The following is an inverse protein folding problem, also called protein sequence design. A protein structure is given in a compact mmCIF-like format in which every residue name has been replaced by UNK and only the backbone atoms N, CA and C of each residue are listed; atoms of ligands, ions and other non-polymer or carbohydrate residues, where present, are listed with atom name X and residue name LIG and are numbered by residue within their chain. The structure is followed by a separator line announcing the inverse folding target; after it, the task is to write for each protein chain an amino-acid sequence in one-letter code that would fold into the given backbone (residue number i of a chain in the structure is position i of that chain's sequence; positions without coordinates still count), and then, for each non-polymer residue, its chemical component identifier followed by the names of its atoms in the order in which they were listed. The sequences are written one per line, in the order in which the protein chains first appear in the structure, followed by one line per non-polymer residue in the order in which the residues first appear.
data_IF_496578207728
#
_entry.id   IF_496578207728
#
_cell.length_a   1.000
_cell.length_b   1.000
_cell.length_c   1.000
_cell.angle_alpha   90.00
_cell.angle_beta   90.00
_cell.angle_gamma   90.00
#
_symmetry.space_group_name_H-M   'P 1'
#
loop_
_entity.id
_entity.type
_entity.pdbx_description
1 polymer ?
#
# COMPACT_ATOMS: atom_id res chain seq x y z
N UNK A 1 19.72 23.02 -58.36
CA UNK A 1 18.86 21.16 -58.40
C UNK A 1 17.76 20.97 -59.31
N UNK A 2 17.91 19.63 -60.02
CA UNK A 2 17.26 19.17 -60.44
C UNK A 2 16.12 18.29 -60.63
N UNK A 3 14.89 18.59 -60.94
CA UNK A 3 13.85 18.87 -60.88
C UNK A 3 12.72 17.57 -60.39
N UNK A 4 13.79 16.49 -60.05
CA UNK A 4 14.02 15.39 -59.52
C UNK A 4 13.92 15.61 -57.87
N UNK A 5 14.95 16.09 -57.58
CA UNK A 5 15.13 16.49 -56.34
C UNK A 5 14.11 17.44 -55.63
N UNK A 6 13.95 18.36 -56.51
CA UNK A 6 13.00 19.56 -55.92
C UNK A 6 11.35 18.85 -55.52
N UNK A 7 11.03 17.80 -56.45
CA UNK A 7 9.70 17.30 -56.35
C UNK A 7 9.91 15.89 -55.24
N UNK A 8 11.27 15.51 -55.04
CA UNK A 8 11.38 14.36 -53.52
C UNK A 8 11.54 15.38 -51.98
N UNK A 9 12.13 16.60 -52.18
CA UNK A 9 12.06 17.14 -51.15
C UNK A 9 10.90 17.93 -50.82
N UNK A 10 9.54 17.89 -51.39
CA UNK A 10 8.33 18.66 -51.64
C UNK A 10 7.27 17.23 -50.63
N UNK A 11 7.80 15.76 -51.23
CA UNK A 11 7.18 14.95 -50.82
C UNK A 11 7.50 14.33 -49.59
N UNK A 12 9.22 14.51 -48.94
CA UNK A 12 10.07 14.21 -48.09
C UNK A 12 8.52 14.99 -46.45
N UNK A 13 8.52 16.37 -46.39
CA UNK A 13 7.92 17.00 -45.89
C UNK A 13 6.93 16.62 -45.19
N UNK A 14 5.70 16.04 -45.56
CA UNK A 14 5.06 15.22 -44.96
C UNK A 14 5.17 14.20 -43.83
N UNK A 15 6.56 13.35 -44.72
CA UNK A 15 6.53 12.20 -44.12
C UNK A 15 7.57 12.83 -42.89
N UNK A 16 8.44 13.46 -43.09
CA UNK A 16 9.22 13.62 -41.72
C UNK A 16 8.38 14.53 -40.58
N UNK A 17 6.65 15.39 -41.33
CA UNK A 17 6.25 15.78 -40.25
C UNK A 17 5.65 14.48 -39.61
N UNK A 18 4.54 13.22 -40.02
CA UNK A 18 4.14 12.77 -39.51
C UNK A 18 5.06 11.58 -38.46
N UNK A 19 6.54 11.17 -39.04
CA UNK A 19 7.60 10.65 -38.18
C UNK A 19 7.60 11.46 -37.14
N UNK A 20 7.95 12.66 -37.13
CA UNK A 20 8.06 13.49 -35.86
C UNK A 20 6.99 13.23 -35.11
N UNK A 21 5.80 13.54 -35.23
CA UNK A 21 4.10 13.27 -34.48
C UNK A 21 3.88 12.23 -33.96
N UNK A 22 4.49 11.22 -34.70
CA UNK A 22 4.59 9.56 -34.47
C UNK A 22 5.48 9.08 -33.56
N UNK A 23 6.16 10.05 -33.63
CA UNK A 23 7.56 9.44 -32.84
C UNK A 23 7.26 9.99 -31.45
N UNK A 24 6.92 11.61 -31.19
CA UNK A 24 6.72 12.19 -30.12
C UNK A 24 5.24 11.61 -29.25
N UNK A 25 4.28 11.47 -30.17
CA UNK A 25 3.30 10.38 -29.47
C UNK A 25 3.62 9.21 -29.01
N UNK A 26 4.58 8.48 -29.63
CA UNK A 26 4.75 7.04 -29.51
C UNK A 26 5.53 6.74 -28.48
N UNK A 27 6.65 7.82 -27.66
CA UNK A 27 7.28 7.96 -26.61
C UNK A 27 5.84 8.61 -25.95
N UNK A 28 5.29 9.41 -25.71
CA UNK A 28 4.61 9.82 -25.02
C UNK A 28 3.33 8.52 -24.45
N UNK A 29 2.55 7.99 -25.56
CA UNK A 29 2.17 6.75 -25.04
C UNK A 29 2.83 5.73 -24.31
N UNK A 30 3.78 5.57 -24.72
CA UNK A 30 5.38 4.54 -23.60
C UNK A 30 5.42 4.96 -22.41
N UNK A 31 5.07 6.35 -22.25
CA UNK A 31 5.79 6.63 -20.75
C UNK A 31 4.29 7.15 -20.01
N UNK A 32 2.95 7.01 -20.60
CA UNK A 32 1.66 6.60 -19.74
C UNK A 32 1.29 5.27 -19.42
N UNK A 33 2.15 4.40 -20.17
CA UNK A 33 1.61 3.08 -20.09
C UNK A 33 2.51 2.29 -19.10
N UNK A 34 3.93 2.87 -19.02
CA UNK A 34 4.71 2.44 -17.66
C UNK A 34 3.89 3.48 -16.51
N UNK A 35 3.40 4.38 -16.46
CA UNK A 35 3.15 5.34 -15.57
C UNK A 35 1.81 4.56 -15.11
N UNK A 36 0.63 4.19 -15.89
CA UNK A 36 -0.45 3.22 -15.72
C UNK A 36 0.42 1.75 -14.87
N UNK A 37 1.13 1.06 -14.99
CA UNK A 37 1.33 -0.10 -14.75
C UNK A 37 1.68 0.18 -13.40
N UNK A 38 2.63 1.18 -13.43
CA UNK A 38 3.33 1.81 -11.88
C UNK A 38 2.31 2.06 -11.09
N UNK A 39 0.94 2.42 -11.00
CA UNK A 39 0.17 2.96 -10.60
C UNK A 39 -0.75 1.77 -10.47
N UNK A 40 -1.22 0.34 -11.13
CA UNK A 40 -1.32 -0.50 -10.69
C UNK A 40 -1.21 -1.48 -9.92
N UNK A 41 -0.02 -1.25 -10.08
CA UNK A 41 1.14 -2.54 -8.58
C UNK A 41 1.35 -1.67 -7.44
N UNK A 42 1.14 0.27 -7.32
CA UNK A 42 0.89 0.64 -6.31
C UNK A 42 -0.34 0.70 -5.50
N UNK A 43 -1.02 0.85 -6.07
CA UNK A 43 -2.49 0.31 -6.05
C UNK A 43 -2.97 -0.64 -5.26
N UNK A 44 -2.64 -1.71 -5.90
CA UNK A 44 -2.65 -3.32 -5.26
C UNK A 44 -1.97 -3.37 -3.62
N UNK A 45 -0.85 -2.40 -4.07
CA UNK A 45 0.16 -2.70 -2.30
C UNK A 45 -0.46 -2.11 -1.63
N UNK A 46 -0.78 -0.94 -2.04
CA UNK A 46 -1.96 -0.03 -1.05
C UNK A 46 -3.10 -0.30 -0.29
N UNK A 47 -3.75 -1.25 -1.92
CA UNK A 47 -5.18 -2.20 -0.85
C UNK A 47 -4.68 -3.21 0.19
N UNK A 48 -3.68 -3.98 -0.31
CA UNK A 48 -2.87 -4.57 0.90
C UNK A 48 -2.64 -4.28 2.06
N UNK A 49 -1.65 -3.23 2.23
CA UNK A 49 -1.57 -2.24 3.81
C UNK A 49 -3.09 -2.07 3.99
N UNK A 50 -3.68 -1.03 3.45
CA UNK A 50 -4.82 -1.08 3.87
C UNK A 50 -5.70 -2.00 4.72
N UNK A 51 -6.00 -3.04 4.18
CA UNK A 51 -6.28 -4.44 5.02
C UNK A 51 -5.42 -5.15 5.94
N UNK A 52 -4.00 -4.71 5.92
CA UNK A 52 -3.65 -4.73 7.32
C UNK A 52 -3.73 -3.88 7.87
N UNK A 53 -4.35 -2.40 7.88
CA UNK A 53 -4.28 -1.29 8.60
C UNK A 53 -5.63 -1.35 9.52
N UNK A 54 -6.49 -2.05 8.02
CA UNK A 54 -7.99 -2.30 8.91
C UNK A 54 -7.87 -3.00 9.66
N UNK A 55 -7.01 -4.55 9.78
CA UNK A 55 -7.67 -5.59 11.15
C UNK A 55 -6.75 -4.84 12.51
N UNK A 56 -5.38 -4.11 11.89
CA UNK A 56 -4.90 -3.46 13.05
C UNK A 56 -5.78 -2.66 14.13
N UNK A 57 -6.82 -1.79 13.00
CA UNK A 57 -7.28 -1.03 13.96
C UNK A 57 -8.38 -1.59 15.03
N UNK A 58 -9.19 -2.51 14.14
CA UNK A 58 -9.93 -3.73 14.55
C UNK A 58 -9.13 -4.06 16.27
N UNK A 59 -8.39 -4.65 15.50
CA UNK A 59 -7.74 -5.09 17.01
C UNK A 59 -7.24 -4.04 18.12
N UNK A 60 -7.25 -2.92 18.06
CA UNK A 60 -6.94 -1.81 18.78
C UNK A 60 -8.68 -1.29 19.59
N UNK A 61 -9.77 -1.38 19.06
CA UNK A 61 -10.40 -1.32 19.07
C UNK A 61 -11.27 -2.43 20.45
N UNK A 62 -10.91 -3.85 20.11
CA UNK A 62 -11.06 -5.13 20.53
C UNK A 62 -10.27 -5.18 21.87
N UNK A 63 -9.28 -4.69 21.54
CA UNK A 63 -8.06 -4.78 22.54
C UNK A 63 -8.53 -4.03 23.88
N UNK A 64 -9.15 -2.90 23.61
CA UNK A 64 -9.43 -1.82 24.42
C UNK A 64 -10.62 -1.89 25.61
N UNK A 65 -11.97 -2.55 24.44
CA UNK A 65 -12.61 -2.85 25.24
C UNK A 65 -12.72 -4.21 26.01
N UNK A 66 -11.80 -5.50 25.54
CA UNK A 66 -11.07 -6.68 26.89
C UNK A 66 -10.73 -6.07 27.69
N UNK A 67 -9.73 -4.56 27.44
CA UNK A 67 -9.12 -4.53 29.03
C UNK A 67 -9.99 -3.98 29.96
N UNK A 68 -11.18 -3.26 29.10
CA UNK A 68 -12.04 -2.20 30.15
C UNK A 68 -13.09 -3.24 30.69
N UNK A 69 -13.42 -4.62 30.35
CA UNK A 69 -14.27 -5.52 30.80
C UNK A 69 -13.78 -5.86 31.87
N UNK A 70 -11.91 -5.92 31.96
CA UNK A 70 -11.33 -6.80 32.56
C UNK A 70 -10.81 -8.32 32.03
N UNK A 71 -11.21 -8.49 30.98
CA UNK A 71 -10.60 -9.27 30.31
C UNK A 71 -11.94 -10.58 29.80
N UNK A 72 -13.15 -10.03 29.72
CA UNK A 72 -14.33 -10.47 29.54
C UNK A 72 -14.98 -10.42 28.33
N UNK A 73 -15.04 -9.62 27.78
CA UNK A 73 -15.57 -9.36 26.02
C UNK A 73 -15.07 -9.54 24.90
N UNK A 74 -15.39 -9.85 23.98
CA UNK A 74 -14.25 -10.08 22.90
C UNK A 74 -13.46 -11.15 22.70
N UNK A 75 -13.12 -11.92 23.96
CA UNK A 75 -12.37 -12.88 23.95
C UNK A 75 -12.41 -14.05 22.33
N UNK A 76 -13.02 -14.21 22.03
CA UNK A 76 -12.96 -15.09 20.65
C UNK A 76 -12.75 -13.95 19.30
N UNK A 77 -13.45 -13.13 19.52
CA UNK A 77 -13.11 -11.64 18.22
C UNK A 77 -11.58 -11.48 18.23
N UNK A 78 -11.28 -11.55 19.02
CA UNK A 78 -9.58 -10.65 19.62
C UNK A 78 -8.97 -11.82 18.95
N UNK A 79 -9.04 -13.09 19.25
CA UNK A 79 -8.83 -14.20 19.21
C UNK A 79 -8.41 -14.21 17.05
N UNK A 80 -9.76 -13.99 16.84
CA UNK A 80 -10.09 -14.29 15.48
C UNK A 80 -9.51 -12.76 14.76
N UNK A 81 -9.56 -11.56 15.06
CA UNK A 81 -9.00 -10.64 15.03
C UNK A 81 -7.36 -10.96 14.64
N UNK A 82 -6.78 -11.21 15.26
CA UNK A 82 -5.27 -11.31 15.25
C UNK A 82 -5.16 -12.24 14.42
N UNK A 83 -5.26 -13.48 14.05
CA UNK A 83 -5.12 -14.09 12.97
C UNK A 83 -5.28 -13.85 11.87
N UNK A 84 -6.20 -12.86 11.43
CA UNK A 84 -6.67 -11.69 10.41
C UNK A 84 -5.73 -10.85 10.45
N UNK A 85 -5.13 -10.17 11.60
CA UNK A 85 -3.99 -9.30 11.51
C UNK A 85 -2.57 -10.39 10.72
N UNK A 86 -2.57 -11.23 11.38
CA UNK A 86 -1.28 -12.04 10.52
C UNK A 86 -1.29 -12.89 9.18
N UNK A 87 -2.56 -12.86 9.12
CA UNK A 87 -3.12 -13.21 7.32
C UNK A 87 -2.51 -12.11 6.91
N UNK A 88 -3.04 -10.88 6.82
CA UNK A 88 -2.98 -9.64 6.46
C UNK A 88 -1.24 -9.28 6.38
N UNK A 89 -0.33 -9.44 7.38
CA UNK A 89 1.20 -8.97 7.15
C UNK A 89 1.37 -10.43 6.29
N UNK A 90 0.71 -11.50 6.26
CA UNK A 90 1.73 -13.11 5.22
C UNK A 90 1.17 -11.92 4.07
N UNK A 91 0.27 -11.23 3.95
CA UNK A 91 -0.37 -10.83 2.07
C UNK A 91 0.50 -9.67 2.13
N UNK A 92 1.37 -9.19 2.69
CA UNK A 92 1.88 -8.10 2.34
C UNK A 92 3.10 -7.54 1.27
N UNK A 93 2.99 -7.50 0.27
CA UNK A 93 4.20 -7.31 -0.90
C UNK A 93 5.21 -7.08 -0.29
N UNK A 94 6.50 -7.76 -1.06
CA UNK A 94 7.90 -7.53 -0.34
C UNK A 94 8.37 -6.28 -0.79
N UNK A 95 7.46 -5.76 -1.85
CA UNK A 95 8.11 -4.43 -2.48
C UNK A 95 7.65 -3.23 -1.24
N UNK A 96 7.02 -3.61 -0.14
CA UNK A 96 6.51 -2.68 0.48
C UNK A 96 6.34 -3.08 2.16
N UNK A 97 7.37 -4.16 2.02
CA UNK A 97 7.53 -4.95 3.48
C UNK A 97 8.43 -4.13 4.46
N UNK A 98 9.07 -3.74 4.05
CA UNK A 98 10.21 -2.70 5.28
C UNK A 98 9.26 -1.85 5.85
N UNK A 99 7.99 -1.38 5.52
CA UNK A 99 6.91 -0.56 6.48
C UNK A 99 6.12 -1.38 7.14
N UNK A 100 6.43 -2.67 7.15
CA UNK A 100 6.04 -3.85 8.65
C UNK A 100 6.71 -3.31 10.08
N UNK A 101 8.41 -3.24 9.87
CA UNK A 101 8.76 -2.03 10.52
C UNK A 101 8.19 -1.62 12.02
N UNK A 102 6.79 -1.00 11.41
CA UNK A 102 6.07 -0.04 12.73
C UNK A 102 5.23 -0.93 13.52
N UNK A 103 4.90 -2.58 13.17
CA UNK A 103 4.18 -3.48 13.50
C UNK A 103 5.53 -4.65 13.86
N UNK A 104 6.45 -4.17 14.61
CA UNK A 104 7.82 -5.38 14.73
C UNK A 104 7.32 -5.56 16.16
N UNK A 105 6.73 -4.91 17.05
CA UNK A 105 6.56 -4.95 18.73
C UNK A 105 5.10 -5.52 18.85
N UNK A 106 4.32 -5.93 17.70
CA UNK A 106 3.10 -6.23 18.33
C UNK A 106 2.71 -7.23 19.08
N UNK A 107 3.29 -8.28 18.60
CA UNK A 107 3.32 -9.52 19.83
C UNK A 107 4.07 -8.92 20.99
N UNK A 108 4.33 -7.92 21.56
CA UNK A 108 5.11 -7.44 22.57
C UNK A 108 3.37 -6.96 23.11
N UNK A 109 2.55 -5.80 22.40
CA UNK A 109 1.54 -5.23 22.76
C UNK A 109 0.45 -6.62 23.28
N UNK A 110 0.39 -7.45 22.35
CA UNK A 110 -0.61 -8.52 22.61
C UNK A 110 -0.90 -9.25 23.25
N UNK A 111 0.54 -9.95 23.63
CA UNK A 111 0.44 -10.38 25.37
C UNK A 111 0.88 -8.83 26.28
N UNK A 112 1.16 -7.59 26.53
CA UNK A 112 0.68 -6.80 27.71
C UNK A 112 -1.00 -6.60 27.57
N UNK A 113 -1.45 -6.97 26.70
CA UNK A 113 -3.02 -6.54 26.19
C UNK A 113 -3.87 -8.24 27.29
N UNK A 114 -3.14 -9.51 26.89
CA UNK A 114 -3.74 -10.41 27.54
C UNK A 114 -3.81 -10.59 28.44
N UNK A 115 -2.64 -10.25 28.83
CA UNK A 115 -2.32 -10.34 30.85
C UNK A 115 -3.12 -8.94 31.47
N UNK A 116 -3.64 -8.11 30.53
CA UNK A 116 -4.02 -7.23 31.51
C UNK A 116 -2.91 -6.17 31.92
N UNK A 117 -1.98 -6.13 31.40
CA UNK A 117 -0.84 -5.91 32.22
C UNK A 117 -0.64 -4.18 31.49
N UNK A 118 -1.47 -3.53 30.88
CA UNK A 118 -1.49 -2.50 30.30
C UNK A 118 -3.10 -1.76 30.32
N UNK A 119 -2.98 -0.29 30.42
CA UNK A 119 -4.49 0.47 30.28
C UNK A 119 -4.79 0.16 28.78
N UNK A 120 -6.16 0.79 28.91
CA UNK A 120 -6.77 0.50 27.44
C UNK A 120 -6.40 1.77 26.94
N UNK A 121 -5.90 3.28 27.25
CA UNK A 121 -5.39 3.95 26.80
C UNK A 121 -4.02 4.15 26.07
N UNK A 122 -3.36 3.34 26.91
CA UNK A 122 -1.27 2.75 26.67
C UNK A 122 -1.59 1.92 25.60
N UNK A 123 -2.25 0.85 25.44
CA UNK A 123 -2.36 -0.36 24.49
C UNK A 123 -3.00 1.05 23.11
N UNK A 124 -3.71 1.60 23.60
CA UNK A 124 -4.46 2.07 22.19
C UNK A 124 -3.63 2.99 21.61
N UNK A 125 -2.74 3.63 21.87
CA UNK A 125 -1.09 4.67 21.79
C UNK A 125 -0.36 3.44 21.30
N UNK A 126 -0.43 2.26 21.45
CA UNK A 126 0.85 1.61 21.03
C UNK A 126 0.34 0.64 19.85
N UNK A 127 -0.90 0.22 19.87
CA UNK A 127 -1.55 0.06 18.43
C UNK A 127 -1.35 1.35 17.71
N UNK A 128 -1.57 2.75 17.78
CA UNK A 128 -1.90 4.08 16.87
C UNK A 128 -0.79 4.55 16.16
N UNK A 129 0.57 3.68 17.62
CA UNK A 129 1.98 3.79 16.64
C UNK A 129 2.64 3.01 15.83
N UNK A 130 2.14 2.08 16.14
CA UNK A 130 2.26 0.96 15.21
C UNK A 130 1.76 1.35 13.73
N UNK A 131 0.36 2.22 13.33
CA UNK A 131 0.10 1.71 12.75
C UNK A 131 0.06 3.21 11.61
N UNK A 132 0.56 3.97 12.70
CA UNK A 132 1.10 5.44 12.36
C UNK A 132 2.49 4.86 11.46
N UNK A 133 3.24 3.83 12.13
CA UNK A 133 4.64 3.64 11.27
C UNK A 133 4.63 2.68 10.10
N UNK A 134 2.85 2.08 9.62
CA UNK A 134 3.06 1.67 8.58
C UNK A 134 2.71 3.27 7.32
N UNK A 135 1.83 4.18 7.92
CA UNK A 135 1.41 5.40 7.18
C UNK A 135 2.41 6.54 6.67
N UNK A 136 3.70 6.48 7.47
CA UNK A 136 4.44 7.64 7.65
C UNK A 136 5.48 6.64 6.18
#
# INVERSE_FOLDING_TARGET
MSLRAQILALLALPFIALAAVGGIKGLTDWGLYQSAQKTQNDTFNSLKLNNLIHYLQVERGQSSAFISSGGTIFVSELKETRSKVDLAMSEVPEAVQSLLSGVSNLDAIRSSVTDLNVTAPEAGAAYTKAIGGILS
#
